data_IF_888813161173
#
_entry.id   IF_888813161173
#
_cell.length_a   1.000
_cell.length_b   1.000
_cell.length_c   1.000
_cell.angle_alpha   90.00
_cell.angle_beta   90.00
_cell.angle_gamma   90.00
#
_symmetry.space_group_name_H-M   'P 1'
#
loop_
_entity.id
_entity.type
_entity.pdbx_description
1 polymer ?
#
# COMPACT_ATOMS: atom_id res chain seq x y z
N UNK A 1 -7.98 3.71 27.49
CA UNK A 1 -6.96 3.26 26.69
C UNK A 1 -7.17 4.26 25.84
N UNK A 2 -6.20 5.24 25.88
CA UNK A 2 -5.73 6.17 24.46
C UNK A 2 -5.21 5.44 23.38
N UNK A 3 -5.99 4.84 22.63
CA UNK A 3 -5.05 4.42 21.27
C UNK A 3 -4.58 5.38 20.40
N UNK A 4 -3.23 5.69 20.21
CA UNK A 4 -2.72 6.47 19.13
C UNK A 4 -2.81 5.53 18.31
N UNK A 5 -4.01 6.59 17.28
CA UNK A 5 -4.76 6.59 16.26
C UNK A 5 -3.46 6.24 14.76
N UNK A 6 -3.36 4.92 14.50
CA UNK A 6 -2.45 4.99 13.42
C UNK A 6 -2.84 5.58 11.90
N UNK A 7 -2.23 6.58 11.51
CA UNK A 7 -2.14 7.00 10.37
C UNK A 7 -1.63 6.68 9.11
N UNK A 8 -2.48 6.85 8.39
CA UNK A 8 -1.83 6.82 6.93
C UNK A 8 -1.29 7.69 6.06
N UNK A 9 0.02 7.60 5.87
CA UNK A 9 0.96 8.63 4.48
C UNK A 9 -0.03 9.57 4.25
N UNK A 10 -0.53 8.79 3.22
CA UNK A 10 -1.80 10.04 2.21
C UNK A 10 -2.83 9.72 3.32
N UNK A 11 -3.53 8.79 3.01
CA UNK A 11 -5.26 8.81 3.51
C UNK A 11 -6.02 8.32 2.59
N UNK A 12 -7.49 7.91 2.85
CA UNK A 12 -8.62 7.94 2.08
C UNK A 12 -8.93 8.43 1.66
N UNK A 13 -9.24 8.82 0.49
CA UNK A 13 -10.42 10.53 0.21
C UNK A 13 -11.82 9.77 -0.40
N UNK A 14 -12.30 10.21 0.07
CA UNK A 14 -14.23 10.05 -0.01
C UNK A 14 -15.00 11.04 0.19
N UNK A 15 -16.01 11.21 -0.42
CA UNK A 15 -16.70 12.74 -0.72
C UNK A 15 -16.09 13.87 -0.47
N UNK A 16 -14.41 14.21 -0.97
CA UNK A 16 -13.53 15.24 -1.09
C UNK A 16 -13.34 15.25 0.97
N UNK A 17 -13.59 14.49 1.50
CA UNK A 17 -13.11 14.29 3.11
C UNK A 17 -12.08 13.78 2.79
N UNK A 18 -10.75 13.76 3.25
CA UNK A 18 -9.47 12.56 3.61
C UNK A 18 -9.19 12.09 4.74
N UNK A 19 -9.72 11.21 5.33
CA UNK A 19 -9.67 10.13 6.52
C UNK A 19 -8.12 9.61 6.47
N UNK A 20 -7.40 9.54 7.68
CA UNK A 20 -6.07 9.19 7.77
C UNK A 20 -5.77 7.73 8.48
N UNK A 21 -7.02 7.55 9.70
CA UNK A 21 -6.86 6.99 10.58
C UNK A 21 -7.27 5.32 9.98
N UNK A 22 -6.15 4.50 10.77
CA UNK A 22 -6.85 2.86 10.56
C UNK A 22 -6.84 2.06 11.87
N UNK A 23 -6.85 0.84 11.57
CA UNK A 23 -6.48 -0.36 12.56
C UNK A 23 -6.80 -1.79 11.70
N UNK A 24 -5.73 -2.56 12.44
CA UNK A 24 -5.83 -4.06 11.94
C UNK A 24 -6.39 -5.02 12.89
N UNK A 25 -6.80 -5.60 12.30
CA UNK A 25 -7.70 -6.68 13.60
C UNK A 25 -6.63 -7.47 14.51
N UNK A 26 -7.00 -7.69 15.02
CA UNK A 26 -5.67 -8.51 16.42
C UNK A 26 -5.01 -9.82 15.36
N UNK A 27 -4.09 -10.04 15.63
CA UNK A 27 -2.90 -11.56 14.80
C UNK A 27 -4.23 -12.77 15.83
N UNK A 28 -4.41 -13.69 14.84
CA UNK A 28 -5.15 -15.07 14.91
C UNK A 28 -4.24 -16.15 13.98
N UNK A 29 -4.42 -17.21 14.27
CA UNK A 29 -4.27 -18.40 13.40
C UNK A 29 -4.95 -18.37 12.12
N UNK A 30 -6.45 -17.90 12.24
CA UNK A 30 -7.26 -17.83 11.31
C UNK A 30 -7.13 -16.21 10.25
N UNK A 31 -6.88 -15.51 10.89
CA UNK A 31 -6.14 -14.58 9.90
C UNK A 31 -4.87 -14.65 9.06
N UNK A 32 -4.23 -15.73 9.56
CA UNK A 32 -2.82 -16.02 9.17
C UNK A 32 -2.66 -16.78 7.40
N UNK A 33 -3.77 -17.98 8.40
CA UNK A 33 -4.15 -18.80 7.18
C UNK A 33 -4.88 -17.75 5.78
N UNK A 34 -6.06 -17.25 6.63
CA UNK A 34 -6.84 -16.59 5.57
C UNK A 34 -5.49 -15.77 4.43
N UNK A 35 -4.09 -14.87 4.49
CA UNK A 35 -3.82 -14.62 4.25
C UNK A 35 -2.54 -15.19 3.18
N UNK A 36 -2.02 -16.41 3.71
CA UNK A 36 -1.26 -17.49 3.27
C UNK A 36 -2.34 -17.93 1.94
N UNK A 37 -3.85 -18.49 1.88
CA UNK A 37 -4.35 -18.52 0.96
C UNK A 37 -4.36 -17.31 0.03
N UNK A 38 -4.54 -16.29 0.26
CA UNK A 38 -4.92 -14.56 -0.71
C UNK A 38 -3.43 -15.05 -1.84
N UNK A 39 -2.30 -15.42 -1.34
CA UNK A 39 -0.83 -15.30 -2.42
C UNK A 39 -1.23 -16.65 -3.09
N UNK A 40 -1.96 -17.51 -3.08
CA UNK A 40 -1.89 -18.83 -3.90
C UNK A 40 -3.19 -18.53 -4.61
N UNK A 41 -4.57 -18.30 -4.24
CA UNK A 41 -5.76 -17.54 -5.29
C UNK A 41 -6.12 -16.50 -5.81
N UNK A 42 -4.97 -15.52 -5.99
CA UNK A 42 -5.29 -14.13 -6.29
C UNK A 42 -4.50 -14.17 -7.83
N UNK A 43 -5.43 -13.79 -8.65
CA UNK A 43 -5.29 -13.57 -10.15
C UNK A 43 -4.73 -13.12 -10.40
N UNK A 44 -3.83 -11.53 -9.83
CA UNK A 44 -2.40 -10.68 -10.03
C UNK A 44 -2.25 -10.62 -9.02
N UNK A 45 -0.91 -9.86 -8.93
CA UNK A 45 -0.53 -9.03 -7.41
C UNK A 45 -1.11 -8.04 -6.69
N UNK A 46 -1.79 -7.02 -7.54
CA UNK A 46 -2.98 -5.72 -6.97
C UNK A 46 -3.98 -6.55 -6.78
N UNK A 47 -4.37 -7.26 -6.95
CA UNK A 47 -5.53 -8.13 -6.49
C UNK A 47 -5.04 -8.71 -5.14
N UNK A 48 -4.22 -9.69 -5.05
CA UNK A 48 -3.86 -10.06 -3.95
C UNK A 48 -3.84 -9.21 -2.99
N UNK A 49 -3.11 -8.05 -2.94
CA UNK A 49 -2.92 -6.51 -1.85
C UNK A 49 -4.61 -6.26 -1.54
N UNK A 50 -5.30 -6.59 -2.52
CA UNK A 50 -6.87 -5.55 -2.26
C UNK A 50 -7.32 -6.89 -1.46
N UNK A 51 -7.27 -8.17 -1.45
CA UNK A 51 -7.80 -9.39 -0.54
C UNK A 51 -7.19 -9.11 0.65
N UNK A 52 -5.48 -9.29 0.66
CA UNK A 52 -4.74 -9.66 1.92
C UNK A 52 -5.41 -8.53 3.19
N UNK A 53 -5.20 -6.66 2.28
CA UNK A 53 -5.45 -5.50 3.10
C UNK A 53 -6.75 -5.73 3.91
N UNK A 54 -7.56 -6.21 3.05
CA UNK A 54 -9.17 -6.28 3.39
C UNK A 54 -9.41 -7.32 4.52
N UNK A 55 -9.09 -8.24 4.02
CA UNK A 55 -8.79 -8.95 5.68
C UNK A 55 -7.93 -8.72 6.91
N UNK A 56 -7.25 -8.21 6.64
CA UNK A 56 -6.32 -7.75 7.77
C UNK A 56 -6.55 -6.09 8.47
N UNK A 57 -7.21 -5.74 7.71
CA UNK A 57 -7.97 -4.08 8.25
C UNK A 57 -9.07 -4.29 9.00
N UNK A 58 -9.32 -3.78 9.85
CA UNK A 58 -10.69 -3.55 10.84
C UNK A 58 -11.36 -2.26 10.22
N UNK A 59 -10.75 -1.22 10.56
CA UNK A 59 -11.28 0.10 10.19
C UNK A 59 -10.58 0.81 9.41
N UNK A 60 -10.61 1.81 8.12
CA UNK A 60 -10.25 2.61 7.78
C UNK A 60 -10.98 3.94 7.69
N UNK A 61 -10.11 4.63 7.90
CA UNK A 61 -10.92 6.24 7.74
C UNK A 61 -12.47 6.42 9.04
N UNK A 62 -12.31 5.17 9.69
CA UNK A 62 -13.16 5.49 10.72
C UNK A 62 -14.30 4.27 10.50
N UNK A 63 -14.13 3.92 9.25
CA UNK A 63 -15.43 2.90 8.62
C UNK A 63 -14.48 1.32 8.59
N UNK A 64 -16.11 0.31 8.19
CA UNK A 64 -15.18 -0.75 7.89
C UNK A 64 -14.23 -0.27 6.48
N UNK A 65 -13.28 -1.76 6.64
CA UNK A 65 -12.60 -1.90 5.63
C UNK A 65 -12.55 -2.49 4.39
N UNK A 66 -13.77 -2.44 3.57
CA UNK A 66 -14.33 -3.17 2.23
C UNK A 66 -13.01 -3.42 1.58
N UNK A 67 -13.47 -4.31 0.16
CA UNK A 67 -12.38 -4.44 -0.72
C UNK A 67 -12.46 -3.03 -1.41
N UNK A 68 -13.64 -2.52 -1.78
CA UNK A 68 -13.50 -1.36 -2.25
C UNK A 68 -12.91 0.13 -2.42
N UNK A 69 -13.13 -0.10 -0.54
CA UNK A 69 -12.20 1.00 -0.41
C UNK A 69 -10.79 0.79 0.10
N UNK A 70 -10.75 -0.41 0.01
CA UNK A 70 -8.94 -0.92 0.28
C UNK A 70 -8.60 -0.37 -1.44
N UNK A 71 -9.63 -0.90 -2.14
CA UNK A 71 -8.96 -0.49 -3.99
C UNK A 71 -8.59 0.91 -4.00
N UNK A 72 -9.28 1.82 -3.04
CA UNK A 72 -9.54 3.36 -3.64
C UNK A 72 -8.29 3.88 -2.96
N UNK A 73 -7.38 2.74 -2.04
CA UNK A 73 -5.95 3.73 -1.58
C UNK A 73 -5.39 3.58 -2.57
N UNK A 74 -4.50 5.26 -2.61
CA UNK A 74 -3.25 5.21 -3.41
C UNK A 74 -2.36 4.35 -3.01
N UNK A 75 -1.58 3.84 -4.11
CA UNK A 75 -0.44 2.97 -4.62
C UNK A 75 0.48 2.51 -3.34
N UNK A 76 0.85 4.09 -3.02
CA UNK A 76 2.12 4.50 -1.71
C UNK A 76 1.12 3.72 -0.33
N UNK A 77 0.07 4.29 0.03
CA UNK A 77 -0.59 3.74 1.46
C UNK A 77 -0.66 2.34 1.39
N UNK A 78 -0.95 1.91 -0.24
CA UNK A 78 -0.99 0.25 0.16
C UNK A 78 0.26 -0.71 0.82
N UNK A 79 1.47 0.16 0.07
CA UNK A 79 2.45 -0.67 0.16
C UNK A 79 2.82 -0.15 1.46
N UNK A 80 2.60 1.25 1.95
CA UNK A 80 2.74 1.19 3.57
C UNK A 80 1.96 0.31 4.32
N UNK A 81 0.68 0.44 4.13
CA UNK A 81 0.05 -0.69 4.91
C UNK A 81 0.92 -2.15 4.26
N UNK A 82 0.79 -2.67 3.84
CA UNK A 82 1.36 -3.97 3.79
C UNK A 82 2.43 -3.94 4.36
N UNK A 83 3.70 -3.63 4.31
CA UNK A 83 4.72 -3.27 5.34
C UNK A 83 4.12 -3.23 6.71
N UNK A 84 3.17 -2.43 7.35
CA UNK A 84 2.90 -2.43 8.57
C UNK A 84 2.21 -3.68 8.77
N UNK A 85 1.49 -4.41 7.64
CA UNK A 85 0.44 -6.41 8.01
C UNK A 85 1.78 -6.74 8.77
N UNK A 86 2.85 -6.93 7.54
CA UNK A 86 4.13 -7.83 7.92
C UNK A 86 4.44 -7.40 9.35
N UNK A 87 4.78 -6.34 9.51
CA UNK A 87 5.57 -6.04 11.32
C UNK A 87 4.29 -6.45 12.00
N UNK A 88 2.52 -6.05 11.85
CA UNK A 88 1.78 -6.58 12.54
C UNK A 88 1.58 -8.27 13.36
N UNK A 89 2.47 -8.85 12.26
CA UNK A 89 2.45 -10.43 11.59
C UNK A 89 3.72 -11.24 12.61
N UNK A 90 4.72 -9.86 13.11
CA UNK A 90 5.64 -10.36 13.64
C UNK A 90 7.01 -9.80 12.97
N UNK A 91 7.14 -9.56 11.96
CA UNK A 91 8.15 -9.33 11.17
C UNK A 91 8.75 -8.03 11.40
N UNK A 92 10.31 -7.96 12.01
CA UNK A 92 10.90 -7.25 12.41
C UNK A 92 11.85 -6.23 11.39
N UNK A 93 12.06 -6.92 10.00
CA UNK A 93 12.90 -6.74 8.93
C UNK A 93 13.97 -8.04 8.61
N UNK A 94 14.96 -7.25 8.05
CA UNK A 94 15.83 -8.93 7.71
C UNK A 94 17.33 -8.59 7.34
N UNK A 95 18.12 -9.30 7.04
CA UNK A 95 19.14 -9.52 6.71
C UNK A 95 19.04 -9.46 5.23
N UNK A 96 19.66 -8.56 4.19
CA UNK A 96 19.87 -8.50 2.78
C UNK A 96 21.04 -8.12 1.97
N UNK A 97 21.33 -9.09 1.29
CA UNK A 97 22.65 -8.82 -0.02
C UNK A 97 22.47 -8.01 -1.10
N UNK A 98 23.59 -7.28 -1.38
CA UNK A 98 23.62 -7.01 -2.33
C UNK A 98 25.02 -6.67 -2.35
N UNK A 99 25.12 -6.56 -4.20
CA UNK A 99 25.95 -6.18 -5.62
C UNK A 99 26.79 -4.53 -5.14
N UNK A 100 28.16 -4.03 -4.90
CA UNK A 100 28.22 -2.83 -5.13
C UNK A 100 28.16 -2.64 -6.79
N UNK A 101 27.72 -1.67 -7.19
CA UNK A 101 27.86 -1.37 -8.59
C UNK A 101 29.01 -0.74 -9.05
N UNK A 102 29.78 -0.38 -8.27
CA UNK A 102 30.96 -0.21 -8.79
C UNK A 102 32.31 -0.96 -8.39
N UNK A 103 32.24 -1.84 -7.82
CA UNK A 103 33.38 -3.27 -7.22
C UNK A 103 32.80 -3.90 -7.61
N UNK A 104 31.57 -4.40 -7.06
CA UNK A 104 31.07 -5.76 -7.72
C UNK A 104 31.05 -6.54 -6.09
N UNK A 105 31.92 -6.05 -5.27
CA UNK A 105 32.24 -6.75 -3.74
C UNK A 105 30.98 -7.12 -3.46
N UNK A 106 30.30 -7.98 -2.56
CA UNK A 106 29.47 -8.34 -1.73
C UNK A 106 29.06 -7.76 -0.52
N UNK A 107 28.14 -7.25 0.05
CA UNK A 107 27.98 -6.85 1.18
C UNK A 107 26.82 -7.16 1.41
N UNK A 108 26.60 -7.11 3.00
CA UNK A 108 25.21 -7.36 3.81
C UNK A 108 24.80 -6.05 4.54
N UNK A 109 23.44 -6.24 4.87
CA UNK A 109 22.96 -4.54 5.29
C UNK A 109 21.97 -5.49 6.30
N UNK A 110 21.52 -4.96 7.46
CA UNK A 110 19.98 -5.03 7.96
C UNK A 110 18.88 -4.22 7.90
N UNK A 111 18.03 -4.35 7.80
CA UNK A 111 16.96 -3.29 7.37
C UNK A 111 15.85 -3.45 8.20
N UNK A 112 15.53 -2.56 9.26
CA UNK A 112 14.36 -2.65 10.15
C UNK A 112 13.41 -2.11 9.37
N UNK A 113 12.39 -2.37 9.40
CA UNK A 113 11.19 -2.23 8.54
C UNK A 113 10.16 -0.98 9.27
N UNK A 114 10.36 -1.30 10.90
CA UNK A 114 10.02 0.09 11.69
C UNK A 114 10.44 1.35 11.76
N UNK A 115 12.18 1.26 11.32
CA UNK A 115 12.88 2.58 10.88
C UNK A 115 12.74 2.88 9.59
N UNK A 116 12.19 2.31 8.48
CA UNK A 116 12.36 3.46 7.11
C UNK A 116 11.15 4.37 7.78
N UNK A 117 11.96 5.38 6.92
CA UNK A 117 11.64 6.75 6.75
C UNK A 117 9.72 6.50 5.87
N UNK A 118 9.11 7.24 5.88
CA UNK A 118 7.74 7.47 5.74
C UNK A 118 7.54 8.79 5.15
N UNK A 119 7.46 9.37 4.07
CA UNK A 119 6.83 10.69 3.43
C UNK A 119 5.76 11.11 3.47
N UNK A 120 4.94 11.78 4.55
CA UNK A 120 3.64 11.94 4.45
C UNK A 120 3.10 12.75 2.80
N UNK A 121 1.85 12.75 2.33
CA UNK A 121 1.42 13.30 1.61
C UNK A 121 1.22 14.87 1.60
N UNK A 122 1.63 15.47 0.83
CA UNK A 122 1.71 17.26 1.15
C UNK A 122 0.45 17.68 1.32
N UNK A 123 -0.06 19.08 1.01
CA UNK A 123 -1.33 19.54 0.86
C UNK A 123 -2.25 19.31 -0.87
N UNK A 124 -1.67 19.08 -1.59
CA UNK A 124 -1.76 18.98 -3.27
C UNK A 124 -2.65 17.30 -3.22
N UNK A 125 -2.30 16.44 -2.10
CA UNK A 125 -2.83 15.09 -2.26
C UNK A 125 -4.57 14.83 -2.66
N UNK A 126 -4.66 14.26 -2.77
CA UNK A 126 -4.51 13.22 -4.01
C UNK A 126 -3.78 13.54 -5.28
N UNK A 127 -3.91 14.68 -5.72
CA UNK A 127 -3.68 15.29 -6.71
C UNK A 127 -2.34 16.07 -7.02
N UNK A 128 -1.82 16.39 -8.17
CA UNK A 128 -0.54 16.77 -8.68
C UNK A 128 -0.46 17.91 -10.31
N UNK A 129 -0.31 18.84 -10.01
CA UNK A 129 -0.41 19.75 -11.29
C UNK A 129 0.86 19.57 -11.84
N UNK A 130 0.70 19.69 -13.17
CA UNK A 130 2.23 19.59 -14.13
C UNK A 130 1.94 20.62 -15.11
N UNK A 131 3.18 21.28 -15.35
CA UNK A 131 3.46 22.29 -16.55
C UNK A 131 4.01 21.17 -17.52
N UNK A 132 3.03 21.17 -18.48
CA UNK A 132 3.40 19.81 -19.66
C UNK A 132 3.20 20.68 -20.96
N UNK A 133 4.82 21.69 -21.24
CA UNK A 133 4.66 22.14 -22.55
C UNK A 133 3.88 24.11 -22.51
N UNK A 134 4.04 24.29 -21.38
CA UNK A 134 3.04 25.43 -20.84
C UNK A 134 1.53 25.42 -20.76
N UNK A 135 1.19 23.78 -20.70
CA UNK A 135 -0.10 23.51 -20.50
C UNK A 135 -0.42 23.18 -19.38
N UNK A 136 -1.34 23.16 -18.41
CA UNK A 136 -1.26 23.12 -16.80
C UNK A 136 -2.10 21.54 -16.97
N UNK A 137 -1.81 20.81 -16.55
CA UNK A 137 -2.30 19.50 -16.65
C UNK A 137 -2.69 18.52 -14.75
N UNK A 138 -3.47 18.07 -14.99
CA UNK A 138 -4.13 17.68 -13.20
C UNK A 138 -4.11 15.92 -13.68
N UNK A 139 -3.54 15.68 -12.66
CA UNK A 139 -3.28 13.87 -12.31
C UNK A 139 -3.36 13.61 -10.86
N UNK A 140 -4.03 12.68 -10.63
CA UNK A 140 -4.60 11.88 -9.13
C UNK A 140 -3.29 10.76 -9.13
N UNK A 141 -3.26 10.41 -8.51
CA UNK A 141 -2.39 9.58 -7.61
C UNK A 141 -3.10 8.12 -8.47
N UNK A 142 -2.24 7.21 -8.98
CA UNK A 142 -2.89 5.98 -8.77
C UNK A 142 -3.19 5.11 -7.37
N UNK A 143 -4.37 4.50 -7.75
CA UNK A 143 -5.33 3.23 -6.83
C UNK A 143 -4.95 2.02 -6.74
N UNK A 144 -5.23 1.30 -5.80
CA UNK A 144 -4.96 -0.33 -6.40
C UNK A 144 -6.14 -0.74 -7.79
N UNK A 145 -7.26 0.54 -7.82
CA UNK A 145 -8.19 0.12 -8.41
C UNK A 145 -7.73 0.56 -10.34
N UNK A 146 -6.96 1.26 -10.32
CA UNK A 146 -6.13 1.39 -11.36
C UNK A 146 -5.22 0.32 -11.62
N UNK A 147 -4.62 0.07 -11.03
CA UNK A 147 -3.97 -0.86 -11.05
C UNK A 147 -4.70 -2.57 -11.38
N UNK A 148 -5.22 -2.86 -11.01
CA UNK A 148 -6.49 -3.90 -11.10
C UNK A 148 -7.22 -3.62 -12.74
N UNK A 149 -7.32 -2.22 -13.25
CA UNK A 149 -8.22 -2.24 -14.35
C UNK A 149 -7.33 -2.32 -15.31
N UNK A 150 -6.23 -1.66 -15.25
CA UNK A 150 -4.99 -1.90 -16.48
C UNK A 150 -4.86 -3.52 -16.16
N UNK A 151 -4.77 -4.29 -15.50
CA UNK A 151 -4.23 -5.90 -15.98
C UNK A 151 -5.29 -6.31 -16.23
N UNK A 152 -6.36 -5.77 -16.26
CA UNK A 152 -8.03 -6.18 -17.16
C UNK A 152 -8.12 -5.79 -18.36
N UNK A 153 -7.04 -4.99 -18.97
CA UNK A 153 -7.11 -4.49 -20.70
C UNK A 153 -6.59 -5.40 -21.14
N UNK A 154 -7.39 -5.96 -22.31
CA UNK A 154 -6.03 -6.57 -23.33
C UNK A 154 -5.38 -5.85 -23.86
N UNK A 155 -4.05 -6.44 -23.96
CA UNK A 155 -2.86 -5.82 -24.42
C UNK A 155 -2.87 -5.28 -26.21
N UNK A 156 -3.56 -3.77 -25.90
CA UNK A 156 -3.33 -2.93 -27.21
C UNK A 156 -1.69 -3.30 -27.77
N UNK A 157 -2.32 -4.07 -29.26
CA UNK A 157 -1.60 -4.64 -29.82
C UNK A 157 -0.59 -3.50 -30.69
N UNK A 158 1.12 -4.31 -30.25
CA UNK A 158 1.74 -3.07 -30.45
C UNK A 158 1.82 -2.53 -32.07
N UNK A 159 1.36 -1.57 -32.57
CA UNK A 159 1.50 -0.71 -33.38
C UNK A 159 2.97 -0.48 -33.82
#
# INVERSE_FOLDING_TARGET
MTWTAMRLPGGLVEDGERGRNWAFRPVSGALELALAEVGEAAASTPHAVTQALSLALDQLSGQPATPARVASLCVADRQFLMRELDRHLGSEGGWFEADCRHCEDRFDFEVHYGELPVREAGPGFPEVELDLDGTRVRFRLPTGGDQEELLSQPEAGNR
#
